data_IF_580083737969
#
_entry.id   IF_580083737969
#
_cell.length_a   1.000
_cell.length_b   1.000
_cell.length_c   1.000
_cell.angle_alpha   90.00
_cell.angle_beta   90.00
_cell.angle_gamma   90.00
#
_symmetry.space_group_name_H-M   'P 1'
#
loop_
_entity.id
_entity.type
_entity.pdbx_description
1 polymer ?
#
# COMPACT_ATOMS: atom_id res chain seq x y z
N UNK A 1 -1.30 -43.41 -3.95
CA UNK A 1 -1.62 -43.13 -2.62
C UNK A 1 -2.79 -41.51 -2.51
N UNK A 2 -3.68 -41.27 -2.24
CA UNK A 2 -4.28 -40.34 -2.70
C UNK A 2 -3.82 -39.17 -1.62
N UNK A 3 -4.15 -37.64 -2.19
CA UNK A 3 -3.58 -36.45 -1.38
C UNK A 3 -4.37 -35.87 -0.24
N UNK A 4 -3.54 -35.86 0.98
CA UNK A 4 -4.83 -35.96 2.00
C UNK A 4 -5.68 -34.62 1.55
N UNK A 5 -6.75 -34.35 1.89
CA UNK A 5 -7.98 -33.09 1.95
C UNK A 5 -7.14 -31.77 2.34
N UNK A 6 -6.90 -31.45 3.14
CA UNK A 6 -5.56 -30.65 3.33
C UNK A 6 -4.63 -29.68 2.06
N UNK A 7 -4.23 -30.87 1.44
CA UNK A 7 -2.94 -30.57 0.29
C UNK A 7 -3.97 -29.96 -0.68
N UNK A 8 -5.54 -30.38 -0.91
CA UNK A 8 -6.77 -30.00 -2.19
C UNK A 8 -6.77 -28.47 -1.77
N UNK A 9 -6.73 -28.31 -0.13
CA UNK A 9 -7.52 -26.82 -0.21
C UNK A 9 -6.02 -25.83 -0.45
N UNK A 10 -5.14 -26.83 -0.20
CA UNK A 10 -3.89 -25.55 -0.50
C UNK A 10 -4.28 -25.64 -2.03
N UNK A 11 -3.91 -26.40 -2.90
CA UNK A 11 -3.52 -25.74 -4.14
C UNK A 11 -5.13 -25.52 -4.79
N UNK A 12 -6.49 -25.72 -4.47
CA UNK A 12 -7.83 -24.77 -4.67
C UNK A 12 -7.21 -23.29 -4.17
N UNK A 13 -6.59 -22.96 -3.28
CA UNK A 13 -6.52 -22.04 -2.79
C UNK A 13 -5.34 -21.06 -3.63
N UNK A 14 -4.23 -21.69 -4.08
CA UNK A 14 -2.99 -21.22 -4.95
C UNK A 14 -3.88 -21.37 -5.99
N UNK A 15 -4.89 -21.78 -6.91
CA UNK A 15 -5.46 -21.21 -8.03
C UNK A 15 -6.23 -20.68 -8.13
N UNK A 16 -7.10 -20.46 -6.94
CA UNK A 16 -7.43 -19.33 -6.70
C UNK A 16 -6.64 -17.94 -6.82
N UNK A 17 -5.67 -17.84 -6.16
CA UNK A 17 -4.73 -17.08 -6.06
C UNK A 17 -4.31 -16.57 -7.25
N UNK A 18 -3.48 -17.84 -8.38
CA UNK A 18 -3.66 -17.18 -9.57
C UNK A 18 -4.73 -16.80 -10.06
N UNK A 19 -5.87 -17.38 -10.20
CA UNK A 19 -7.25 -16.30 -10.97
C UNK A 19 -7.31 -15.18 -11.21
N UNK A 20 -7.13 -14.89 -9.42
CA UNK A 20 -7.38 -13.14 -9.11
C UNK A 20 -6.10 -12.27 -9.61
N UNK A 21 -4.72 -13.21 -9.78
CA UNK A 21 -3.54 -12.36 -10.41
C UNK A 21 -3.98 -12.22 -11.50
N UNK A 22 -4.46 -13.42 -12.61
CA UNK A 22 -4.84 -13.24 -14.01
C UNK A 22 -5.62 -12.16 -13.88
N UNK A 23 -7.14 -12.01 -13.44
CA UNK A 23 -7.91 -11.11 -13.51
C UNK A 23 -7.43 -9.88 -13.16
N UNK A 24 -6.15 -9.37 -12.43
CA UNK A 24 -5.54 -8.47 -11.97
C UNK A 24 -4.76 -8.00 -13.14
N UNK A 25 -4.24 -8.91 -13.74
CA UNK A 25 -3.53 -9.11 -14.91
C UNK A 25 -4.17 -8.35 -16.17
N UNK A 26 -5.17 -8.49 -16.57
CA UNK A 26 -6.75 -8.63 -17.16
C UNK A 26 -6.70 -6.99 -17.51
N UNK A 27 -7.31 -6.34 -16.21
CA UNK A 27 -7.54 -5.07 -16.18
C UNK A 27 -6.93 -4.03 -16.30
N UNK A 28 -5.72 -4.10 -16.45
CA UNK A 28 -4.55 -2.96 -17.12
C UNK A 28 -4.37 -2.43 -18.28
N UNK A 29 -4.77 -1.38 -18.66
CA UNK A 29 -4.57 -0.88 -20.01
C UNK A 29 -3.23 -0.98 -19.69
N UNK A 30 -2.11 -1.04 -20.82
CA UNK A 30 -1.29 -1.30 -20.85
C UNK A 30 0.15 -0.11 -20.88
N UNK A 31 1.08 -0.20 -19.58
CA UNK A 31 1.98 0.56 -19.58
C UNK A 31 3.42 -0.26 -19.76
N UNK A 32 3.24 -0.39 -20.96
CA UNK A 32 4.64 -1.63 -21.55
C UNK A 32 5.81 -1.20 -20.82
N UNK A 33 6.78 -1.34 -19.63
CA UNK A 33 7.83 -1.26 -19.47
C UNK A 33 8.73 -1.42 -21.02
N UNK A 34 9.12 -0.49 -21.17
CA UNK A 34 9.90 -0.61 -22.24
C UNK A 34 11.52 -1.04 -22.06
N UNK A 35 11.66 -2.32 -21.98
CA UNK A 35 13.33 -2.93 -22.21
C UNK A 35 14.14 -1.94 -22.68
N UNK A 36 14.95 -2.43 -21.69
CA UNK A 36 16.29 -1.41 -22.54
C UNK A 36 16.74 -2.24 -23.56
N UNK A 37 16.87 -1.71 -24.79
CA UNK A 37 17.68 -1.47 -25.87
C UNK A 37 18.56 -0.62 -26.16
N UNK A 38 19.94 -1.62 -25.35
CA UNK A 38 21.67 -0.70 -25.41
C UNK A 38 21.87 -0.27 -26.70
N UNK A 39 22.17 1.13 -27.15
CA UNK A 39 22.46 1.42 -28.44
C UNK A 39 23.41 0.92 -29.25
N UNK A 40 22.78 0.40 -30.50
CA UNK A 40 23.93 -0.26 -31.66
C UNK A 40 23.97 1.09 -32.46
N UNK A 41 25.54 1.01 -32.31
CA UNK A 41 26.47 1.99 -33.10
C UNK A 41 25.48 1.85 -34.23
N UNK A 42 25.22 2.97 -34.96
CA UNK A 42 25.23 3.17 -36.76
C UNK A 42 26.68 3.73 -37.20
N UNK A 43 26.32 2.51 -38.20
CA UNK A 43 27.35 2.92 -39.60
C UNK A 43 27.23 4.25 -40.10
N UNK A 44 28.26 5.06 -40.46
CA UNK A 44 28.16 6.69 -41.14
C UNK A 44 27.71 6.03 -42.19
N UNK A 45 26.30 6.95 -43.08
CA UNK A 45 25.98 7.07 -43.95
C UNK A 45 24.62 6.68 -44.14
N UNK A 46 23.93 7.76 -45.03
CA UNK A 46 22.69 7.90 -45.42
C UNK A 46 21.55 8.76 -44.14
N UNK A 47 21.31 9.67 -43.81
CA UNK A 47 20.38 10.58 -42.77
C UNK A 47 19.11 10.58 -43.74
N UNK A 48 17.82 10.06 -43.36
CA UNK A 48 16.62 10.26 -43.93
C UNK A 48 16.30 11.95 -42.79
N UNK A 49 15.35 12.79 -42.98
CA UNK A 49 15.17 13.92 -42.61
C UNK A 49 14.23 13.57 -41.09
N UNK A 50 14.83 13.87 -40.21
CA UNK A 50 14.45 13.52 -39.05
C UNK A 50 12.88 14.11 -39.12
N UNK A 51 11.95 13.31 -38.87
CA UNK A 51 10.08 14.28 -38.67
C UNK A 51 10.40 15.33 -37.77
N UNK A 52 9.73 16.54 -37.89
CA UNK A 52 9.25 17.27 -37.03
C UNK A 52 9.19 17.55 -35.35
N UNK A 53 7.89 16.31 -35.34
CA UNK A 53 7.89 16.09 -34.28
C UNK A 53 8.90 14.92 -33.74
N UNK A 54 9.94 14.47 -34.32
CA UNK A 54 11.12 14.19 -33.03
C UNK A 54 12.26 15.46 -33.09
N UNK A 55 12.24 16.43 -33.77
CA UNK A 55 13.13 17.36 -33.16
C UNK A 55 12.32 18.34 -31.80
N UNK A 56 11.26 18.21 -32.22
CA UNK A 56 10.39 19.28 -31.36
C UNK A 56 10.30 18.27 -29.67
N UNK A 57 10.22 16.63 -30.06
CA UNK A 57 10.74 16.14 -28.87
C UNK A 57 11.66 16.26 -28.01
N UNK A 58 12.87 16.30 -28.97
CA UNK A 58 14.42 16.61 -28.45
C UNK A 58 14.41 17.55 -27.81
N UNK A 59 13.90 18.76 -28.58
CA UNK A 59 14.11 20.11 -27.94
C UNK A 59 13.29 20.54 -26.53
N UNK A 60 12.05 19.61 -26.36
CA UNK A 60 11.06 19.66 -25.00
C UNK A 60 12.16 18.95 -24.39
N UNK A 61 13.02 17.72 -24.44
CA UNK A 61 13.87 17.01 -23.47
C UNK A 61 15.51 17.75 -23.32
N UNK A 62 15.72 18.38 -24.29
CA UNK A 62 16.47 18.86 -23.87
C UNK A 62 16.68 20.53 -22.89
N UNK A 63 15.41 20.95 -23.03
CA UNK A 63 14.63 22.04 -22.19
C UNK A 63 14.85 21.99 -20.88
N UNK A 64 13.86 20.97 -20.55
CA UNK A 64 13.93 20.41 -19.45
C UNK A 64 15.28 19.91 -18.31
N UNK A 65 15.83 21.12 -17.70
CA UNK A 65 16.99 21.11 -16.66
C UNK A 65 16.11 20.55 -15.52
N UNK A 66 16.12 19.27 -15.09
CA UNK A 66 15.84 19.17 -14.17
C UNK A 66 15.82 19.95 -12.87
N UNK A 67 14.45 20.31 -12.47
CA UNK A 67 14.43 21.52 -11.24
C UNK A 67 15.50 20.85 -10.20
N UNK A 68 16.35 21.95 -9.77
CA UNK A 68 17.19 22.00 -8.79
C UNK A 68 16.04 21.55 -7.41
N UNK A 69 16.21 19.80 -7.01
CA UNK A 69 15.42 19.30 -5.52
C UNK A 69 15.86 20.34 -4.23
N UNK A 70 15.10 21.47 -3.95
CA UNK A 70 15.20 21.54 -2.53
C UNK A 70 14.19 20.67 -1.72
N UNK A 71 15.43 20.00 -1.30
CA UNK A 71 15.30 19.30 0.30
C UNK A 71 16.00 19.79 1.56
N UNK A 72 16.06 19.05 2.58
CA UNK A 72 16.21 19.40 4.19
C UNK A 72 18.21 19.28 3.49
N UNK A 73 18.42 18.36 2.68
CA UNK A 73 20.25 18.06 2.49
C UNK A 73 19.97 18.49 0.94
N UNK A 74 21.44 19.36 0.16
CA UNK A 74 21.50 19.21 -1.27
C UNK A 74 21.59 18.18 -1.86
N UNK A 75 21.90 16.90 -1.15
CA UNK A 75 22.50 15.49 -1.86
C UNK A 75 20.87 14.92 -1.84
N UNK A 76 20.23 14.44 -2.96
CA UNK A 76 19.15 13.87 -3.03
C UNK A 76 18.91 12.81 -2.31
N UNK A 77 20.17 11.21 -2.98
CA UNK A 77 19.80 10.26 -2.28
C UNK A 77 19.64 10.46 -0.17
N UNK A 78 20.64 11.43 0.21
CA UNK A 78 20.01 11.65 1.66
C UNK A 78 17.99 12.50 1.58
N UNK A 79 18.02 13.30 0.91
CA UNK A 79 16.53 13.16 0.89
C UNK A 79 15.42 12.54 0.79
N UNK A 80 15.64 11.37 -0.06
CA UNK A 80 15.03 10.42 -0.05
C UNK A 80 15.13 9.09 1.25
N UNK A 81 16.22 8.98 2.00
CA UNK A 81 17.26 8.60 3.23
C UNK A 81 16.13 9.42 4.10
N UNK A 82 16.14 10.56 4.31
CA UNK A 82 15.31 11.57 5.53
C UNK A 82 13.77 11.00 4.95
N UNK A 83 13.14 11.03 4.17
CA UNK A 83 11.97 11.00 3.63
C UNK A 83 11.51 9.58 3.78
N UNK A 84 12.01 8.84 3.74
CA UNK A 84 11.51 7.04 4.02
C UNK A 84 11.28 6.89 5.65
N UNK A 85 12.67 7.76 6.32
CA UNK A 85 12.36 7.46 7.75
C UNK A 85 11.68 8.33 8.23
N UNK A 86 11.28 9.33 8.00
CA UNK A 86 9.96 10.59 8.33
C UNK A 86 8.65 9.95 8.39
N UNK A 87 8.49 8.97 6.59
CA UNK A 87 6.85 8.49 6.71
C UNK A 87 7.42 7.18 7.33
N UNK A 88 8.01 6.33 7.87
CA UNK A 88 8.22 5.13 8.56
C UNK A 88 7.81 5.55 9.90
N UNK A 89 8.55 6.53 10.52
CA UNK A 89 8.66 6.98 11.65
C UNK A 89 7.42 7.82 12.28
N UNK A 90 6.83 8.97 10.98
CA UNK A 90 5.65 9.29 11.44
C UNK A 90 4.23 8.74 11.58
N UNK A 91 4.59 7.42 10.32
CA UNK A 91 3.26 6.93 10.50
C UNK A 91 3.39 5.48 11.83
N UNK A 92 4.09 5.71 12.05
CA UNK A 92 3.93 4.50 13.68
C UNK A 92 3.41 5.64 14.71
N UNK A 93 3.94 6.44 14.54
CA UNK A 93 3.41 7.88 15.91
C UNK A 93 2.37 7.89 15.73
N UNK A 94 1.63 8.35 14.14
CA UNK A 94 0.37 8.81 14.26
C UNK A 94 -0.83 7.60 14.39
N UNK A 95 -0.11 6.31 14.37
CA UNK A 95 -1.07 4.99 14.76
C UNK A 95 -1.42 5.09 16.03
N UNK A 96 -0.21 5.03 16.83
CA UNK A 96 -0.56 5.15 18.33
C UNK A 96 -1.01 6.51 18.71
N UNK A 97 -1.04 7.47 18.31
CA UNK A 97 -1.92 8.90 18.61
C UNK A 97 -3.49 8.49 18.36
N UNK A 98 -3.44 8.06 17.33
CA UNK A 98 -5.12 7.43 16.65
C UNK A 98 -5.34 6.64 17.17
N UNK A 99 -4.87 5.36 17.98
CA UNK A 99 -5.17 4.40 18.61
C UNK A 99 -5.59 5.11 20.22
N UNK A 100 -4.78 5.73 20.80
CA UNK A 100 -4.87 6.16 22.00
C UNK A 100 -5.87 7.46 22.15
N UNK A 101 -6.27 8.28 20.79
CA UNK A 101 -7.18 9.38 20.75
C UNK A 101 -9.13 8.66 20.85
N UNK A 102 -8.86 7.53 20.03
CA UNK A 102 -10.27 6.72 20.09
C UNK A 102 -10.18 5.73 21.39
N UNK A 103 -9.84 5.18 21.95
CA UNK A 103 -9.85 4.17 22.82
C UNK A 103 -9.77 4.99 24.64
N UNK A 104 -9.05 5.95 24.30
CA UNK A 104 -8.92 7.11 25.50
C UNK A 104 -10.20 7.91 25.89
N UNK A 105 -10.77 8.33 24.78
CA UNK A 105 -11.95 8.75 24.58
C UNK A 105 -13.40 7.99 25.46
N UNK A 106 -13.10 6.60 24.89
CA UNK A 106 -14.33 5.63 25.04
C UNK A 106 -14.23 4.61 25.86
N UNK A 107 -12.90 4.58 26.29
CA UNK A 107 -12.61 3.50 27.72
C UNK A 107 -11.72 4.01 28.81
N UNK A 108 -11.89 3.23 29.39
CA UNK A 108 -10.50 3.33 31.41
C UNK A 108 -9.50 3.13 30.83
N UNK A 109 -8.63 3.70 31.46
CA UNK A 109 -6.96 3.74 30.97
C UNK A 109 -6.89 2.05 30.58
N UNK A 110 -7.50 1.43 31.72
CA UNK A 110 -7.18 -0.25 32.03
C UNK A 110 -7.44 -0.80 31.39
N UNK A 111 -8.50 -1.10 30.31
CA UNK A 111 -9.71 -1.14 29.55
C UNK A 111 -8.81 -1.06 27.97
N UNK A 112 -8.80 0.25 28.18
CA UNK A 112 -8.14 0.27 26.69
C UNK A 112 -6.37 0.06 26.22
N UNK A 113 -5.30 -0.39 27.82
CA UNK A 113 -4.03 -0.80 28.01
C UNK A 113 -4.76 -2.39 27.10
N UNK A 114 -5.28 -3.16 27.88
CA UNK A 114 -6.29 -4.76 27.60
C UNK A 114 -6.14 -4.89 26.40
N UNK A 115 -7.42 -4.17 25.66
CA UNK A 115 -7.87 -4.16 24.08
C UNK A 115 -6.35 -4.35 23.23
N UNK A 116 -5.76 -3.05 23.87
CA UNK A 116 -4.44 -2.89 22.77
C UNK A 116 -3.16 -4.18 23.19
N UNK A 117 -3.56 -4.81 24.20
CA UNK A 117 -2.79 -6.08 24.37
C UNK A 117 -3.17 -7.25 24.07
N UNK A 118 -3.93 -7.28 24.08
CA UNK A 118 -4.77 -8.33 22.97
C UNK A 118 -4.91 -8.36 21.75
N UNK A 119 -4.56 -7.40 21.14
CA UNK A 119 -4.08 -7.54 19.54
C UNK A 119 -3.44 -8.70 19.08
N UNK A 120 -4.40 -9.73 18.68
CA UNK A 120 -2.86 -10.29 18.07
C UNK A 120 -2.16 -10.04 17.13
N UNK A 121 -0.30 -10.41 17.40
CA UNK A 121 0.39 -10.00 16.71
C UNK A 121 0.48 -10.25 15.15
N UNK A 122 -0.13 -11.42 14.70
CA UNK A 122 -0.39 -11.89 13.32
C UNK A 122 -1.32 -10.82 12.47
N UNK A 123 -2.75 -10.49 13.07
CA UNK A 123 -3.52 -9.67 12.55
C UNK A 123 -2.81 -8.29 11.77
N UNK A 124 -2.04 -7.75 13.45
CA UNK A 124 -1.16 -6.28 12.88
C UNK A 124 -0.07 -6.45 11.82
N UNK A 125 0.20 -7.85 11.23
CA UNK A 125 1.35 -8.24 10.50
C UNK A 125 0.53 -7.95 8.93
N UNK A 126 -0.60 -8.69 8.90
CA UNK A 126 -1.44 -8.84 7.64
C UNK A 126 -1.75 -7.69 7.61
N UNK A 127 -2.64 -6.78 8.17
CA UNK A 127 -2.83 -5.51 8.09
C UNK A 127 -1.27 -4.64 7.45
N UNK A 128 -0.51 -4.73 7.89
CA UNK A 128 1.33 -4.07 7.78
C UNK A 128 1.66 -4.29 6.40
N UNK A 129 1.29 -5.67 5.91
CA UNK A 129 1.18 -6.22 4.61
C UNK A 129 0.98 -5.25 3.32
N UNK A 130 -0.63 -5.83 3.63
CA UNK A 130 -1.64 -4.54 3.14
C UNK A 130 -1.42 -3.14 2.83
N UNK A 131 -0.69 -2.99 4.15
CA UNK A 131 -0.42 -1.11 4.07
C UNK A 131 0.39 -0.65 3.65
N UNK A 132 1.97 -1.53 3.36
CA UNK A 132 2.76 -1.66 2.12
C UNK A 132 2.46 -2.23 0.37
N UNK A 133 1.44 -2.48 0.61
CA UNK A 133 0.76 -2.70 -0.91
C UNK A 133 -0.24 -1.17 -1.00
N UNK A 134 -0.63 -0.56 -0.45
CA UNK A 134 -1.52 0.58 -0.75
C UNK A 134 0.00 1.26 -0.29
N UNK A 135 0.58 1.88 0.27
CA UNK A 135 1.76 2.58 0.16
C UNK A 135 2.75 2.59 -0.77
N UNK A 136 2.91 1.54 -1.70
CA UNK A 136 4.91 0.98 -2.49
C UNK A 136 3.64 1.50 -4.23
N UNK A 137 2.43 1.38 -4.10
CA UNK A 137 1.78 1.67 -5.22
C UNK A 137 0.24 2.99 -5.42
N UNK A 138 0.68 3.90 -6.25
CA UNK A 138 -0.41 4.91 -6.23
C UNK A 138 -1.82 4.57 -6.82
N UNK A 139 -1.78 3.76 -7.45
CA UNK A 139 -2.92 2.63 -7.60
C UNK A 139 -3.83 1.85 -6.73
N UNK A 140 -2.90 1.21 -5.94
CA UNK A 140 -2.95 0.68 -5.05
C UNK A 140 -3.79 1.49 -3.74
N UNK A 141 -3.16 2.41 -3.65
CA UNK A 141 -3.59 3.43 -2.40
C UNK A 141 -4.96 4.07 -2.45
N UNK A 142 -5.04 4.21 -4.21
CA UNK A 142 -6.47 4.56 -4.59
C UNK A 142 -7.55 3.60 -3.87
N UNK A 143 -7.49 2.43 -4.45
CA UNK A 143 -7.84 1.24 -4.10
C UNK A 143 -8.35 1.23 -2.58
N UNK A 144 -7.00 1.42 -1.79
CA UNK A 144 -7.92 0.44 -0.46
C UNK A 144 -8.54 2.23 -0.30
N UNK A 145 -7.50 3.20 -0.10
CA UNK A 145 -8.42 4.27 0.39
C UNK A 145 -10.01 4.58 0.29
N UNK A 146 -10.39 4.12 -1.15
CA UNK A 146 -11.45 4.72 -1.52
C UNK A 146 -12.39 3.49 -1.13
N UNK A 147 -11.89 2.31 -1.39
CA UNK A 147 -12.70 1.51 -0.81
C UNK A 147 -13.10 1.50 0.90
N UNK A 148 -12.00 1.76 1.51
CA UNK A 148 -12.12 2.42 3.28
C UNK A 148 -13.61 2.90 2.95
N UNK A 149 -13.12 3.75 2.05
CA UNK A 149 -14.23 5.42 2.48
C UNK A 149 -15.91 4.97 2.12
N UNK A 150 -15.48 4.03 1.27
CA UNK A 150 -17.24 3.75 0.55
C UNK A 150 -17.46 2.49 1.91
N UNK A 151 -16.60 1.78 2.59
CA UNK A 151 -16.85 1.13 3.73
C UNK A 151 -17.29 2.03 5.20
N UNK A 152 -16.20 2.71 5.12
CA UNK A 152 -16.94 3.64 6.23
C UNK A 152 -18.23 4.39 6.11
N UNK A 153 -18.38 5.08 4.71
CA UNK A 153 -19.79 5.67 4.57
C UNK A 153 -21.11 4.45 4.84
N UNK A 154 -20.32 3.52 4.27
CA UNK A 154 -21.82 2.45 4.67
C UNK A 154 -21.97 1.87 5.91
N UNK A 155 -21.24 1.75 6.91
CA UNK A 155 -21.17 1.28 8.38
C UNK A 155 -21.52 2.71 9.10
N UNK A 156 -21.50 3.89 8.42
CA UNK A 156 -22.16 5.11 9.21
C UNK A 156 -23.81 4.66 8.85
N UNK A 157 -24.31 4.77 8.03
CA UNK A 157 -25.45 4.30 7.66
C UNK A 157 -26.38 3.03 8.03
N UNK A 158 -25.27 2.39 8.89
CA UNK A 158 -25.78 0.95 9.74
C UNK A 158 -25.31 0.92 11.24
N UNK A 159 -25.04 2.11 11.83
CA UNK A 159 -24.46 2.65 12.68
C UNK A 159 -24.59 1.68 14.31
N UNK A 160 -26.19 1.33 14.50
CA UNK A 160 -26.62 1.06 15.39
C UNK A 160 -26.00 -1.02 15.41
N UNK A 161 -25.74 -1.29 14.44
CA UNK A 161 -25.33 -2.97 14.24
C UNK A 161 -23.71 -2.57 14.18
N UNK A 162 -23.08 -1.74 13.31
CA UNK A 162 -21.78 -1.80 13.36
C UNK A 162 -21.11 -1.36 15.24
N UNK A 163 -22.06 -1.01 16.33
CA UNK A 163 -21.74 -0.32 17.12
C UNK A 163 -21.62 -1.64 17.97
N UNK A 164 -22.73 -2.22 17.73
CA UNK A 164 -22.77 -3.71 19.17
C UNK A 164 -21.77 -4.77 18.28
N UNK A 165 -21.38 -4.88 17.06
CA UNK A 165 -20.60 -5.56 16.62
C UNK A 165 -19.11 -5.21 17.04
N UNK A 166 -18.70 -4.14 17.28
CA UNK A 166 -17.29 -3.18 17.59
C UNK A 166 -17.17 -3.47 18.74
N UNK A 167 -18.26 -3.20 20.08
CA UNK A 167 -18.13 -3.40 21.06
C UNK A 167 -17.77 -4.72 22.06
N UNK A 168 -18.47 -6.07 20.41
CA UNK A 168 -18.20 -7.18 21.63
C UNK A 168 -16.59 -7.56 20.74
N UNK A 169 -16.06 -7.14 19.54
CA UNK A 169 -15.13 -7.25 19.43
C UNK A 169 -13.98 -6.82 20.48
N UNK A 170 -14.25 -5.72 20.78
CA UNK A 170 -13.37 -4.93 21.85
C UNK A 170 -13.05 -5.37 22.98
N UNK A 171 -14.15 -6.23 23.28
CA UNK A 171 -14.91 -6.95 24.56
C UNK A 171 -13.64 -8.27 24.51
N UNK A 172 -13.86 -9.30 23.63
CA UNK A 172 -12.98 -10.31 23.15
C UNK A 172 -11.32 -9.78 23.51
N UNK A 173 -10.93 -8.90 22.67
CA UNK A 173 -9.86 -8.27 22.65
C UNK A 173 -9.11 -7.54 24.48
N UNK A 174 -10.09 -6.93 24.57
CA UNK A 174 -9.57 -7.06 26.19
C UNK A 174 -9.68 -8.03 27.36
N UNK A 175 -10.33 -9.05 26.95
CA UNK A 175 -10.31 -10.87 27.64
C UNK A 175 -8.73 -11.44 27.33
N UNK A 176 -8.45 -11.39 26.07
CA UNK A 176 -7.70 -12.17 25.21
C UNK A 176 -6.09 -11.13 25.98
N UNK A 177 -6.21 -10.15 26.20
CA UNK A 177 -4.92 -9.35 26.45
C UNK A 177 -4.74 -8.98 28.26
N UNK A 178 -5.75 -9.64 28.93
CA UNK A 178 -5.49 -10.01 30.54
C UNK A 178 -4.78 -11.58 30.82
N UNK A 179 -4.86 -11.90 29.18
CA UNK A 179 -4.79 -13.39 29.58
C UNK A 179 -3.05 -13.69 29.44
N UNK A 180 -2.44 -12.81 28.64
CA UNK A 180 -1.34 -12.87 28.02
C UNK A 180 -0.26 -11.84 28.65
#
# INVERSE_FOLDING_TARGET
>A
MAPGKFQRAISDEQERQAAIAETVALAAPGIQASEKQAPKKPAPGAAKPRSRAARVRDKLKAKAKPPEIRGPSPNSATNLIIADVALRGGAAIARRAMEQAVLGKAYTPRKAKAILDGRSFGESIAHGLLARVALNSVPGAIAVVGGLAIKTLYDRSRARKARASGERQLAEMAEDGTES
#
